data_IF_729804301409
#
_entry.id   IF_729804301409
#
_cell.length_a   1.000
_cell.length_b   1.000
_cell.length_c   1.000
_cell.angle_alpha   90.00
_cell.angle_beta   90.00
_cell.angle_gamma   90.00
#
_symmetry.space_group_name_H-M   'P 1'
#
loop_
_entity.id
_entity.type
_entity.pdbx_description
1 polymer ?
#
# COMPACT_ATOMS: atom_id res chain seq x y z
N UNK A 1 -6.71 46.07 20.28
CA UNK A 1 -5.86 45.18 19.52
C UNK A 1 -4.84 45.68 18.50
N UNK A 2 -3.65 45.34 18.98
CA UNK A 2 -2.71 45.77 17.88
C UNK A 2 -2.57 44.43 16.99
N UNK A 3 -1.72 44.69 15.72
CA UNK A 3 -1.74 44.14 14.84
C UNK A 3 -1.25 42.82 14.69
N UNK A 4 -0.33 42.57 15.24
CA UNK A 4 0.41 41.64 15.43
C UNK A 4 -0.59 40.14 16.27
N UNK A 5 -1.34 40.62 16.76
CA UNK A 5 -2.51 39.58 17.44
C UNK A 5 -3.49 39.27 16.54
N UNK A 6 -3.86 40.08 15.01
CA UNK A 6 -4.97 39.93 14.90
C UNK A 6 -4.50 38.92 13.24
N UNK A 7 -2.50 38.94 13.01
CA UNK A 7 -2.22 38.00 12.33
C UNK A 7 -1.76 36.64 12.71
N UNK A 8 -1.09 36.70 14.04
CA UNK A 8 -1.48 35.24 14.22
C UNK A 8 -3.01 34.79 14.69
N UNK A 9 -4.22 35.24 15.07
CA UNK A 9 -4.70 34.71 14.74
C UNK A 9 -5.49 34.31 13.17
N UNK A 10 -5.56 35.17 12.51
CA UNK A 10 -5.75 34.95 11.28
C UNK A 10 -4.77 33.40 10.77
N UNK A 11 -3.31 33.52 11.22
CA UNK A 11 -2.45 32.28 10.27
C UNK A 11 -2.82 31.10 11.21
N UNK A 12 -3.09 30.97 12.46
CA UNK A 12 -4.07 30.00 13.33
C UNK A 12 -5.07 29.14 12.46
N UNK A 13 -5.92 30.33 12.22
CA UNK A 13 -7.06 30.20 11.52
C UNK A 13 -7.20 28.92 9.97
N UNK A 14 -6.27 29.47 9.45
CA UNK A 14 -5.74 28.97 8.13
C UNK A 14 -4.90 27.69 8.13
N UNK A 15 -3.78 27.56 9.29
CA UNK A 15 -3.70 26.34 9.57
C UNK A 15 -4.21 25.31 10.16
N UNK A 16 -5.31 25.36 10.74
CA UNK A 16 -6.42 24.98 11.56
C UNK A 16 -7.28 24.12 10.02
N UNK A 17 -7.89 25.27 9.51
CA UNK A 17 -8.29 24.77 8.04
C UNK A 17 -7.54 23.48 6.94
N UNK A 18 -6.52 24.04 7.20
CA UNK A 18 -5.34 23.27 6.32
C UNK A 18 -5.26 21.74 7.09
N UNK A 19 -5.19 21.62 8.35
CA UNK A 19 -5.08 20.76 8.90
C UNK A 19 -6.72 19.66 9.22
N UNK A 20 -7.55 20.18 8.70
CA UNK A 20 -8.89 19.50 9.12
C UNK A 20 -9.03 18.96 7.29
N UNK A 21 -8.22 19.22 6.19
CA UNK A 21 -8.21 18.73 4.66
C UNK A 21 -7.40 17.33 4.93
N UNK A 22 -6.88 17.57 5.48
CA UNK A 22 -5.72 16.28 5.42
C UNK A 22 -6.02 14.96 5.66
N UNK A 23 -7.17 14.50 5.09
CA UNK A 23 -7.37 12.83 5.12
C UNK A 23 -6.27 11.99 4.58
N UNK A 24 -5.85 10.92 5.33
CA UNK A 24 -4.77 9.92 4.64
C UNK A 24 -6.03 8.97 4.03
N UNK A 25 -5.66 8.58 2.98
CA UNK A 25 -6.06 7.60 2.18
C UNK A 25 -5.79 6.17 2.86
N UNK A 26 -6.65 5.28 2.64
CA UNK A 26 -6.62 4.15 3.68
C UNK A 26 -6.94 2.73 2.55
N UNK A 27 -6.20 1.91 2.73
CA UNK A 27 -6.19 0.64 1.81
C UNK A 27 -6.40 -0.48 2.43
N UNK A 28 -6.73 -1.54 1.78
CA UNK A 28 -6.42 -2.79 1.96
C UNK A 28 -6.19 -3.94 1.19
N UNK A 29 -5.69 -4.65 1.07
CA UNK A 29 -4.81 -6.01 0.21
C UNK A 29 -5.49 -6.80 1.10
N UNK A 30 -5.69 -7.88 -0.27
CA UNK A 30 -5.83 -9.17 0.24
C UNK A 30 -5.76 -10.26 -0.83
N UNK A 31 -4.85 -11.20 -0.42
CA UNK A 31 -4.28 -12.28 -0.93
C UNK A 31 -5.33 -13.47 -1.12
N UNK A 32 -5.34 -14.00 -2.70
CA UNK A 32 -6.41 -14.94 -2.87
C UNK A 32 -5.65 -16.21 -3.63
N UNK A 33 -4.86 -17.02 -2.68
CA UNK A 33 -3.94 -17.87 -2.73
C UNK A 33 -4.93 -18.95 -3.69
N UNK A 34 -6.11 -19.44 -4.29
CA UNK A 34 -6.65 -20.50 -5.20
C UNK A 34 -7.01 -19.88 -6.58
N UNK A 35 -7.24 -17.84 -6.61
CA UNK A 35 -7.27 -17.48 -7.59
C UNK A 35 -6.29 -17.20 -8.14
N UNK A 36 -4.66 -16.91 -7.33
CA UNK A 36 -4.04 -16.42 -7.28
C UNK A 36 -3.86 -15.14 -7.73
N UNK A 37 -4.27 -14.30 -7.45
CA UNK A 37 -4.33 -12.85 -7.36
C UNK A 37 -4.23 -12.05 -5.83
N UNK A 38 -3.74 -10.81 -6.03
CA UNK A 38 -4.58 -9.75 -5.06
C UNK A 38 -5.27 -8.89 -5.18
N UNK A 39 -6.44 -8.89 -4.49
CA UNK A 39 -7.23 -7.79 -5.11
C UNK A 39 -7.12 -6.48 -3.58
N UNK A 40 -7.28 -5.16 -4.16
CA UNK A 40 -6.82 -3.91 -3.56
C UNK A 40 -8.24 -3.02 -3.44
N UNK A 41 -8.58 -2.53 -2.28
CA UNK A 41 -9.63 -1.71 -1.49
C UNK A 41 -8.92 -0.76 -1.26
N UNK A 42 -10.09 0.49 -1.70
CA UNK A 42 -9.74 1.97 -1.03
C UNK A 42 -10.96 1.39 -0.03
N UNK A 43 -10.42 1.72 1.35
CA UNK A 43 -11.64 1.50 2.71
C UNK A 43 -12.16 3.18 3.27
N UNK A 44 -13.39 3.57 3.49
CA UNK A 44 -13.72 4.10 3.49
C UNK A 44 -13.68 4.28 5.15
N UNK A 45 -12.66 5.38 5.73
CA UNK A 45 -12.49 5.30 7.07
C UNK A 45 -13.77 5.32 8.11
N UNK A 46 -14.73 6.16 7.46
CA UNK A 46 -16.10 6.44 9.01
C UNK A 46 -16.71 5.07 8.69
N UNK A 47 -17.42 4.17 7.42
CA UNK A 47 -17.76 3.46 7.73
C UNK A 47 -17.34 1.69 7.82
N UNK A 48 -16.19 1.92 7.19
CA UNK A 48 -15.49 0.82 7.14
C UNK A 48 -15.44 -0.05 5.14
N UNK A 49 -16.49 0.73 4.73
CA UNK A 49 -16.99 0.29 3.31
C UNK A 49 -15.44 0.19 2.71
N UNK A 50 -16.02 -1.24 1.52
CA UNK A 50 -14.59 -1.15 1.05
C UNK A 50 -15.15 -1.19 -0.36
N UNK A 51 -14.04 -0.59 -1.29
CA UNK A 51 -14.11 0.09 -2.81
C UNK A 51 -13.39 -0.52 -3.26
N UNK A 52 -13.39 -1.37 -4.38
CA UNK A 52 -12.68 -2.49 -5.25
C UNK A 52 -11.77 -1.46 -5.67
N UNK A 53 -10.59 -1.68 -6.15
CA UNK A 53 -10.24 -0.49 -6.63
C UNK A 53 -8.80 -1.24 -8.04
N UNK A 54 -8.68 -2.67 -8.02
CA UNK A 54 -7.69 -3.57 -8.71
C UNK A 54 -6.98 -4.61 -8.13
N UNK A 55 -7.27 -5.81 -9.28
CA UNK A 55 -7.02 -6.84 -8.66
C UNK A 55 -5.81 -7.00 -9.90
N UNK A 56 -4.90 -8.09 -8.95
CA UNK A 56 -3.40 -7.84 -9.56
C UNK A 56 -2.95 -9.56 -9.50
N UNK A 57 -2.78 -10.26 -10.76
CA UNK A 57 -2.24 -11.63 -11.22
C UNK A 57 -1.12 -11.92 -10.14
N UNK A 58 -0.80 -13.01 -9.82
CA UNK A 58 0.42 -13.67 -9.62
C UNK A 58 0.81 -14.92 -9.99
N UNK A 59 2.02 -14.95 -9.90
CA UNK A 59 2.00 -16.55 -10.97
C UNK A 59 2.51 -17.52 -9.46
N UNK A 60 1.13 -17.99 -9.14
CA UNK A 60 1.33 -18.94 -7.64
C UNK A 60 0.67 -18.93 -6.56
N UNK A 61 0.32 -19.63 -5.96
CA UNK A 61 -0.43 -19.56 -4.47
C UNK A 61 0.05 -18.15 -3.59
N UNK A 62 -0.49 -17.16 -3.09
CA UNK A 62 0.06 -15.65 -2.28
C UNK A 62 -0.55 -15.68 -1.07
N UNK A 63 0.26 -16.06 -0.62
CA UNK A 63 -0.45 -15.98 1.13
C UNK A 63 1.64 -16.29 1.83
N UNK A 64 1.61 -15.61 2.81
CA UNK A 64 1.26 -14.13 4.23
C UNK A 64 1.81 -12.84 3.04
N UNK A 65 1.58 -12.08 3.33
CA UNK A 65 2.02 -11.06 3.04
C UNK A 65 2.33 -9.89 3.99
N UNK A 66 3.25 -8.54 3.42
CA UNK A 66 3.19 -7.76 4.74
C UNK A 66 3.81 -6.62 3.88
N UNK A 67 3.66 -5.18 4.85
CA UNK A 67 3.72 -3.86 4.07
C UNK A 67 5.41 -3.44 4.07
N UNK A 68 6.32 -3.08 3.64
CA UNK A 68 7.21 -2.10 4.11
C UNK A 68 6.80 -1.05 5.33
N UNK A 69 7.68 -0.82 6.44
CA UNK A 69 7.57 0.00 7.26
C UNK A 69 7.32 1.30 6.60
N UNK A 70 7.38 1.90 5.96
CA UNK A 70 7.22 3.02 4.93
C UNK A 70 5.60 3.31 3.86
N UNK A 71 5.40 1.80 3.91
CA UNK A 71 4.33 1.45 3.40
C UNK A 71 4.23 1.97 1.86
N UNK A 72 5.59 1.86 1.31
CA UNK A 72 5.42 2.54 0.00
C UNK A 72 5.61 1.06 -0.92
N UNK A 73 6.26 -0.26 -0.28
CA UNK A 73 6.00 -1.53 -1.05
C UNK A 73 4.91 -2.83 0.10
N UNK A 74 4.65 -3.51 -1.24
CA UNK A 74 4.08 -4.81 -0.23
C UNK A 74 5.21 -6.23 -0.72
N UNK A 75 5.16 -7.29 0.19
CA UNK A 75 5.70 -8.27 -0.38
C UNK A 75 5.23 -9.53 0.43
N UNK A 76 5.30 -10.10 -1.05
CA UNK A 76 4.01 -11.19 -1.61
C UNK A 76 4.53 -12.53 -1.37
N UNK A 77 4.48 -13.55 -0.34
CA UNK A 77 5.14 -14.84 -0.62
C UNK A 77 4.73 -15.75 -1.21
N UNK A 78 4.87 -16.38 -2.63
CA UNK A 78 4.30 -17.20 -3.59
C UNK A 78 4.90 -18.43 -2.46
N UNK A 79 3.80 -19.09 -2.41
CA UNK A 79 4.39 -20.91 -1.70
C UNK A 79 3.71 -21.96 -2.78
N UNK A 80 3.69 -21.01 -4.05
CA UNK A 80 3.95 -22.42 -5.04
C UNK A 80 5.35 -22.45 -5.68
N UNK A 81 5.45 -23.94 -6.38
CA UNK A 81 7.19 -23.65 -6.87
C UNK A 81 7.53 -23.10 -8.31
N UNK A 82 8.46 -22.24 -8.21
CA UNK A 82 9.31 -22.00 -7.09
C UNK A 82 9.24 -20.74 -6.32
N UNK A 83 8.88 -21.45 -4.90
CA UNK A 83 9.40 -20.34 -3.76
C UNK A 83 9.62 -19.14 -3.60
N UNK A 84 9.33 -18.31 -3.92
CA UNK A 84 9.14 -17.06 -3.68
C UNK A 84 9.10 -15.76 -3.22
N UNK A 85 9.42 -14.66 -2.55
CA UNK A 85 8.46 -13.18 -2.18
C UNK A 85 8.95 -12.67 -3.26
N UNK A 86 8.10 -11.59 -3.53
CA UNK A 86 7.53 -10.89 -4.75
C UNK A 86 7.65 -9.11 -4.16
N UNK A 87 7.92 -8.50 -4.60
CA UNK A 87 7.82 -7.31 -3.97
C UNK A 87 6.66 -6.02 -4.94
N UNK A 88 6.34 -5.50 -4.45
CA UNK A 88 5.18 -4.82 -5.24
C UNK A 88 5.45 -3.28 -4.68
N UNK A 89 5.28 -2.19 -5.51
CA UNK A 89 5.56 -0.54 -5.37
C UNK A 89 4.16 -0.19 -4.84
N UNK A 90 3.74 0.50 -4.15
CA UNK A 90 2.68 1.08 -3.99
C UNK A 90 2.62 2.51 -4.14
N UNK A 91 2.12 3.32 -5.12
CA UNK A 91 1.53 4.68 -5.54
C UNK A 91 0.26 5.36 -4.43
N UNK A 92 0.76 6.09 -4.05
CA UNK A 92 -0.21 6.75 -3.67
C UNK A 92 -1.42 7.70 -4.55
N UNK A 93 -2.25 7.78 -4.65
CA UNK A 93 -3.22 8.68 -5.74
C UNK A 93 -2.90 9.50 -5.19
N UNK A 94 -2.38 10.77 -6.28
CA UNK A 94 -1.85 11.93 -6.33
C UNK A 94 -0.64 12.87 -7.06
N UNK A 95 0.05 11.35 -7.51
CA UNK A 95 0.98 11.55 -9.06
C UNK A 95 0.06 11.24 -9.94
N UNK A 96 -0.36 11.76 -11.09
CA UNK A 96 -1.09 11.11 -12.39
C UNK A 96 0.70 10.66 -13.07
N UNK A 97 0.25 9.13 -12.88
CA UNK A 97 0.87 8.44 -14.09
C UNK A 97 0.31 7.12 -13.49
N UNK A 98 -0.16 6.33 -14.56
CA UNK A 98 -0.75 5.29 -14.84
C UNK A 98 0.84 3.82 -14.43
N UNK A 99 0.70 3.97 -13.26
CA UNK A 99 2.07 3.00 -12.80
C UNK A 99 1.03 1.45 -11.83
N UNK A 100 1.20 0.56 -12.70
CA UNK A 100 0.93 -0.76 -12.58
C UNK A 100 2.26 -1.29 -11.18
N UNK A 101 1.44 -2.26 -10.44
CA UNK A 101 2.24 -2.66 -9.22
C UNK A 101 3.32 -3.37 -10.22
N UNK A 102 4.76 -3.22 -10.25
CA UNK A 102 5.17 -3.95 -10.48
C UNK A 102 6.40 -4.75 -10.14
N UNK A 103 6.39 -6.43 -10.50
CA UNK A 103 6.76 -7.39 -9.76
C UNK A 103 8.27 -7.09 -9.77
N UNK A 104 9.16 -6.80 -9.12
CA UNK A 104 10.76 -7.12 -8.87
C UNK A 104 10.61 -8.52 -8.47
N UNK A 105 11.62 -9.65 -8.77
CA UNK A 105 12.09 -10.63 -8.15
C UNK A 105 13.35 -10.02 -6.72
N UNK A 106 13.19 -10.29 -5.65
CA UNK A 106 13.92 -10.24 -4.82
C UNK A 106 15.15 -11.37 -4.81
N UNK A 107 16.64 -11.34 -5.06
CA UNK A 107 17.15 -12.43 -5.02
C UNK A 107 17.36 -12.80 -4.22
N UNK A 108 16.93 -13.77 -3.09
CA UNK A 108 17.33 -14.40 -1.91
C UNK A 108 18.43 -15.19 -1.94
N UNK A 109 19.72 -15.04 -1.61
CA UNK A 109 20.45 -16.73 -1.67
C UNK A 109 18.86 -18.35 -1.55
N UNK A 110 19.15 -18.78 -2.73
CA UNK A 110 18.72 -19.84 -2.21
C UNK A 110 19.86 -21.01 -1.40
N UNK A 111 19.05 -21.60 -0.28
CA UNK A 111 19.98 -22.45 0.79
C UNK A 111 20.09 -23.41 -0.07
N UNK A 112 21.49 -23.96 -0.03
CA UNK A 112 21.87 -25.61 -0.42
C UNK A 112 20.53 -26.59 -0.27
N UNK A 113 20.10 -27.23 -0.93
CA UNK A 113 19.43 -28.57 -0.48
C UNK A 113 20.22 -29.66 -0.09
N UNK A 114 19.84 -30.30 0.93
CA UNK A 114 20.60 -31.14 1.45
C UNK A 114 20.31 -32.46 0.78
N UNK A 115 21.37 -33.23 -0.18
CA UNK A 115 22.10 -34.28 -1.00
C UNK A 115 20.92 -35.62 -0.17
N UNK A 116 20.07 -35.97 -0.65
CA UNK A 116 20.34 -37.41 -0.22
C UNK A 116 20.91 -38.60 -1.02
#
# INVERSE_FOLDING_TARGET
MNHNTAWRAVAAAAFALAASLAHAATYAYVSNGDSRDISVFGVDTSSGALRAIETVPVDGTVMPMALSPDHHRLYAALRSTPYRVVGFAINPPGRARRQRLAARPTRHPQAPQPVR
#
